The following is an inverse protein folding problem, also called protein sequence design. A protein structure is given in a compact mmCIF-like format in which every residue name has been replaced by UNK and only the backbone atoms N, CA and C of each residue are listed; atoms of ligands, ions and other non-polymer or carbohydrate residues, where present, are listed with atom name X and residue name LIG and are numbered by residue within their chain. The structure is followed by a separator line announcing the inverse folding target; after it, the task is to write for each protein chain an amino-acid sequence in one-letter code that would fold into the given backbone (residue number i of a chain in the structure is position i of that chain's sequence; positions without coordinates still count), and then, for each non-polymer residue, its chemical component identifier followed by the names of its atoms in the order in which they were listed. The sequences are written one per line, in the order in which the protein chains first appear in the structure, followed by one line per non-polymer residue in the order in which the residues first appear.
data_IF_586020806096
#
_entry.id   IF_586020806096
#
_cell.length_a   1.000
_cell.length_b   1.000
_cell.length_c   1.000
_cell.angle_alpha   90.00
_cell.angle_beta   90.00
_cell.angle_gamma   90.00
#
_symmetry.space_group_name_H-M   'P 1'
#
loop_
_entity.id
_entity.type
_entity.pdbx_description
1 polymer ?
#
# COMPACT_ATOMS: atom_id res chain seq x y z
N UNK A 1 26.01 -10.17 -14.31
CA UNK A 1 26.19 -10.03 -12.82
C UNK A 1 27.38 -11.73 -12.58
N UNK A 2 28.22 -11.49 -12.18
CA UNK A 2 28.77 -12.78 -11.64
C UNK A 2 28.11 -13.80 -11.14
N UNK A 3 28.21 -15.05 -10.65
CA UNK A 3 26.97 -15.87 -10.10
C UNK A 3 27.40 -16.12 -9.50
N UNK A 4 25.84 -15.68 -8.20
CA UNK A 4 26.39 -15.29 -6.46
C UNK A 4 26.44 -16.94 -6.03
N UNK A 5 27.20 -17.02 -4.96
CA UNK A 5 27.41 -18.09 -4.01
C UNK A 5 26.53 -18.37 -2.96
N UNK A 6 26.10 -17.23 -2.83
CA UNK A 6 24.55 -17.19 -1.63
C UNK A 6 23.52 -17.52 -2.24
N UNK A 7 22.75 -17.20 -3.65
CA UNK A 7 21.86 -17.30 -4.12
C UNK A 7 21.18 -18.08 -5.43
N UNK A 8 20.35 -18.43 -5.95
CA UNK A 8 19.77 -18.04 -6.86
C UNK A 8 18.62 -17.42 -7.59
N UNK A 9 18.80 -17.11 -8.67
CA UNK A 9 17.20 -15.92 -9.53
C UNK A 9 16.57 -16.77 -10.11
N UNK A 10 15.45 -16.89 -10.18
CA UNK A 10 14.15 -17.54 -11.08
C UNK A 10 12.98 -16.72 -10.96
N UNK A 11 12.48 -16.67 -11.80
CA UNK A 11 10.53 -16.54 -11.95
C UNK A 11 10.01 -17.43 -10.71
N UNK A 12 9.58 -16.89 -9.74
CA UNK A 12 8.42 -17.47 -9.06
C UNK A 12 6.95 -18.57 -9.62
N UNK A 13 7.03 -19.37 -9.94
CA UNK A 13 6.19 -20.45 -10.58
C UNK A 13 4.72 -19.30 -10.96
N UNK A 14 4.19 -18.78 -10.20
CA UNK A 14 2.66 -18.41 -9.45
C UNK A 14 3.28 -16.76 -10.33
N UNK A 15 4.78 -16.27 -10.66
CA UNK A 15 4.73 -14.95 -11.35
C UNK A 15 4.64 -14.68 -12.84
N UNK A 16 3.43 -13.27 -12.38
CA UNK A 16 3.15 -12.90 -14.26
C UNK A 16 3.89 -11.49 -14.64
N UNK A 17 4.35 -11.63 -15.96
CA UNK A 17 5.15 -10.20 -16.16
C UNK A 17 6.09 -10.49 -15.72
N UNK A 18 7.05 -11.48 -14.29
CA UNK A 18 8.16 -11.25 -14.10
C UNK A 18 7.73 -10.72 -12.75
N UNK A 19 6.73 -10.50 -12.09
CA UNK A 19 6.34 -9.82 -10.84
C UNK A 19 5.80 -11.32 -9.94
N UNK A 20 6.12 -11.51 -8.71
CA UNK A 20 8.05 -11.42 -8.56
C UNK A 20 9.00 -11.61 -8.83
N UNK A 21 10.22 -11.19 -9.06
CA UNK A 21 11.63 -12.19 -9.29
C UNK A 21 11.63 -12.94 -7.71
N UNK A 22 11.83 -14.20 -8.25
CA UNK A 22 13.02 -15.36 -6.99
C UNK A 22 14.11 -15.19 -6.46
N UNK A 23 14.34 -14.63 -5.26
CA UNK A 23 15.90 -14.88 -4.86
C UNK A 23 15.76 -15.91 -4.07
N UNK A 24 16.47 -17.34 -4.29
CA UNK A 24 16.62 -18.30 -3.32
C UNK A 24 18.00 -18.76 -2.80
N UNK A 25 17.97 -18.25 -1.59
CA UNK A 25 19.21 -18.91 -0.62
C UNK A 25 19.58 -20.23 -1.34
N UNK A 26 20.64 -20.46 -1.35
CA UNK A 26 21.33 -21.88 -1.89
C UNK A 26 21.60 -22.97 -1.19
N UNK A 27 21.76 -22.34 0.15
CA UNK A 27 21.54 -23.29 1.20
C UNK A 27 20.94 -22.87 2.58
N UNK A 28 20.92 -23.87 3.20
CA UNK A 28 20.54 -23.75 4.73
C UNK A 28 21.34 -22.63 5.46
N UNK A 29 21.12 -21.97 6.62
CA UNK A 29 21.72 -20.96 7.31
C UNK A 29 22.59 -19.63 6.60
N UNK A 30 22.01 -19.39 5.40
CA UNK A 30 22.37 -18.13 4.46
C UNK A 30 21.31 -16.59 5.66
N UNK A 31 22.95 -16.24 6.21
CA UNK A 31 21.84 -14.49 6.90
C UNK A 31 21.77 -13.98 5.59
N UNK A 32 20.15 -13.64 5.65
CA UNK A 32 19.36 -12.22 4.57
C UNK A 32 21.12 -11.20 4.56
N UNK A 33 21.25 -10.75 5.93
CA UNK A 33 22.46 -9.33 5.80
C UNK A 33 23.53 -9.94 4.80
N UNK A 34 24.14 -10.95 5.64
CA UNK A 34 25.49 -11.21 4.41
C UNK A 34 25.21 -11.18 3.19
N UNK A 35 24.28 -11.48 2.37
CA UNK A 35 23.67 -11.44 1.25
C UNK A 35 23.69 -9.92 1.15
N UNK A 36 23.54 -9.05 1.38
CA UNK A 36 23.02 -7.64 1.31
C UNK A 36 24.14 -6.52 -0.06
N UNK A 37 25.12 -6.95 0.46
CA UNK A 37 26.16 -6.40 -0.42
C UNK A 37 26.28 -6.34 -1.72
N UNK A 38 25.60 -8.08 -2.43
CA UNK A 38 25.36 -8.61 -3.29
C UNK A 38 23.86 -8.40 -4.06
N UNK A 39 22.74 -8.52 -3.10
CA UNK A 39 21.48 -7.88 -3.34
C UNK A 39 21.32 -6.36 -3.55
N UNK A 40 22.18 -5.75 -3.10
CA UNK A 40 21.93 -3.98 -3.79
C UNK A 40 22.07 -3.48 -4.80
N UNK A 41 23.10 -4.23 -5.37
CA UNK A 41 23.03 -4.37 -7.11
C UNK A 41 22.11 -4.87 -7.68
N UNK A 42 21.75 -5.62 -7.72
CA UNK A 42 20.29 -6.82 -7.90
C UNK A 42 19.41 -6.01 -7.97
N UNK A 43 18.90 -5.26 -6.88
CA UNK A 43 18.04 -4.26 -6.63
C UNK A 43 17.92 -3.24 -7.34
N UNK A 44 18.63 -2.88 -7.00
CA UNK A 44 19.06 -1.78 -8.54
C UNK A 44 18.40 -1.61 -9.87
N UNK A 45 19.09 -3.01 -10.44
CA UNK A 45 19.33 -3.53 -11.65
C UNK A 45 17.65 -4.16 -11.77
N UNK A 46 16.95 -4.66 -10.88
CA UNK A 46 16.07 -5.60 -11.23
C UNK A 46 14.31 -5.07 -10.62
N UNK A 47 14.70 -4.65 -9.89
CA UNK A 47 13.16 -3.91 -9.61
C UNK A 47 12.57 -3.12 -10.04
N UNK A 48 13.16 -2.13 -11.29
CA UNK A 48 12.81 -1.29 -11.22
C UNK A 48 11.43 -2.06 -12.68
N UNK A 49 12.43 -3.53 -13.43
CA UNK A 49 11.81 -3.72 -14.24
C UNK A 49 10.32 -4.81 -14.00
N UNK A 50 11.03 -5.51 -12.46
CA UNK A 50 10.13 -6.79 -12.44
C UNK A 50 9.01 -5.97 -11.21
N UNK A 51 9.15 -5.35 -10.45
CA UNK A 51 8.56 -4.34 -9.82
C UNK A 51 8.37 -5.12 -8.39
N UNK A 52 9.00 -6.10 -8.31
CA UNK A 52 8.88 -6.53 -6.82
C UNK A 52 10.17 -8.04 -6.50
N UNK A 53 10.51 -8.64 -5.54
CA UNK A 53 11.41 -9.46 -5.58
C UNK A 53 11.19 -10.03 -4.24
N UNK A 54 11.01 -11.16 -4.00
CA UNK A 54 10.88 -11.87 -3.22
C UNK A 54 12.15 -12.62 -2.87
N UNK A 55 12.78 -12.56 -1.38
CA UNK A 55 13.93 -13.02 -0.54
C UNK A 55 13.86 -14.79 0.08
N UNK A 56 13.80 -15.60 -0.28
CA UNK A 56 13.16 -16.68 0.20
C UNK A 56 14.59 -17.82 0.17
N UNK A 57 13.90 -18.42 1.97
CA UNK A 57 15.58 -19.83 2.03
C UNK A 57 16.13 -18.83 3.02
N UNK A 58 16.66 -17.84 3.18
CA UNK A 58 17.12 -17.08 3.88
C UNK A 58 16.95 -16.64 5.76
N UNK A 59 18.22 -17.07 6.56
CA UNK A 59 17.71 -16.22 7.57
C UNK A 59 17.63 -15.02 8.20
N UNK A 60 16.61 -14.53 8.35
CA UNK A 60 16.40 -12.94 9.06
C UNK A 60 16.50 -13.07 10.34
N UNK A 61 15.37 -13.49 11.47
CA UNK A 61 15.36 -13.36 12.72
C UNK A 61 14.47 -12.13 13.03
N UNK A 62 14.64 -11.72 13.82
CA UNK A 62 14.35 -10.53 14.67
C UNK A 62 13.96 -9.92 13.49
N UNK A 63 12.57 -8.88 14.22
CA UNK A 63 12.10 -7.68 13.13
C UNK A 63 13.34 -6.55 13.52
N UNK A 64 14.19 -6.53 14.40
CA UNK A 64 15.34 -5.80 13.97
C UNK A 64 16.16 -5.88 13.04
N UNK A 65 16.64 -7.31 12.78
CA UNK A 65 17.29 -7.61 11.26
C UNK A 65 16.94 -7.07 10.44
N UNK A 66 15.59 -7.49 10.46
CA UNK A 66 14.78 -7.25 9.09
C UNK A 66 14.99 -5.50 8.93
N UNK A 67 14.79 -4.70 9.85
CA UNK A 67 14.77 -3.33 9.85
C UNK A 67 16.37 -3.09 9.32
N UNK A 68 17.47 -3.75 9.91
CA UNK A 68 18.88 -3.45 9.76
C UNK A 68 19.22 -3.67 8.07
N UNK A 69 18.14 -4.56 7.56
CA UNK A 69 18.05 -5.16 5.95
C UNK A 69 17.27 -3.94 5.39
N UNK A 70 16.20 -3.59 5.36
CA UNK A 70 15.56 -2.79 4.71
C UNK A 70 16.53 -1.31 4.83
N UNK A 71 16.84 -0.81 6.06
CA UNK A 71 17.69 0.57 5.97
C UNK A 71 19.35 0.34 5.51
N UNK A 72 19.72 -1.08 5.05
CA UNK A 72 20.72 -1.26 4.26
C UNK A 72 20.64 -1.19 2.74
N UNK A 73 19.77 -0.80 2.40
CA UNK A 73 19.68 -0.16 0.93
C UNK A 73 19.89 1.43 1.00
N UNK A 74 20.02 2.00 1.46
CA UNK A 74 20.27 3.48 1.56
C UNK A 74 19.67 4.42 1.89
N UNK A 75 18.13 4.10 2.27
CA UNK A 75 17.12 5.23 2.20
C UNK A 75 16.84 5.59 4.05
N UNK A 76 16.34 6.50 4.36
CA UNK A 76 16.00 6.40 5.37
C UNK A 76 14.66 5.73 5.94
N UNK A 77 14.32 4.85 6.81
CA UNK A 77 13.08 4.68 7.19
C UNK A 77 11.97 5.54 7.26
N UNK A 78 11.01 5.21 6.57
CA UNK A 78 9.55 6.57 7.12
C UNK A 78 8.98 5.86 8.42
N UNK A 79 8.75 6.71 9.25
CA UNK A 79 7.82 6.48 9.92
C UNK A 79 5.89 6.75 9.41
N UNK A 80 5.44 5.60 9.87
CA UNK A 80 3.84 5.54 9.51
C UNK A 80 3.12 7.10 10.86
N UNK A 81 3.33 7.85 9.94
CA UNK A 81 2.38 8.80 10.50
C UNK A 81 1.31 8.92 9.99
N UNK A 82 0.16 9.46 10.17
CA UNK A 82 -0.88 9.80 9.36
C UNK A 82 -1.77 9.07 8.72
N UNK A 83 -1.26 7.42 8.55
CA UNK A 83 -1.61 6.44 8.35
C UNK A 83 -3.50 6.15 8.02
N UNK A 84 -3.88 6.14 7.49
CA UNK A 84 -5.41 5.55 7.16
C UNK A 84 -5.42 4.28 8.03
N UNK A 85 -5.30 3.70 8.53
CA UNK A 85 -5.55 2.83 9.44
C UNK A 85 -4.21 2.18 10.46
N UNK A 86 -4.92 1.55 12.02
CA UNK A 86 -4.20 2.03 13.19
C UNK A 86 -3.05 0.74 12.62
N UNK A 87 -1.70 0.76 13.09
CA UNK A 87 -0.84 0.22 13.21
C UNK A 87 0.40 0.24 14.58
N UNK A 88 0.35 -1.42 14.85
CA UNK A 88 1.35 -1.28 16.26
C UNK A 88 2.54 -0.72 15.75
N UNK A 89 3.35 0.06 16.25
CA UNK A 89 4.76 0.44 16.34
C UNK A 89 5.22 -1.04 16.77
N UNK A 90 6.48 -1.87 15.78
CA UNK A 90 6.92 -3.05 16.50
C UNK A 90 8.53 -2.14 17.27
N UNK A 91 8.88 -1.51 16.16
CA UNK A 91 9.93 -0.78 16.62
C UNK A 91 9.95 0.34 15.67
N UNK A 92 10.90 1.64 15.43
CA UNK A 92 10.72 2.38 14.66
C UNK A 92 11.35 2.20 13.40
N UNK A 93 10.24 2.39 12.65
CA UNK A 93 10.20 2.39 10.57
C UNK A 93 9.89 1.30 10.79
N UNK A 94 9.61 0.30 11.65
CA UNK A 94 8.95 -1.03 11.61
C UNK A 94 7.27 -1.31 12.04
N UNK A 95 6.62 -1.79 11.18
CA UNK A 95 4.64 -1.83 11.23
C UNK A 95 3.90 -3.14 11.62
N UNK A 96 3.35 -3.31 11.89
CA UNK A 96 2.26 -4.13 12.07
C UNK A 96 1.86 -3.95 10.69
N UNK A 97 1.65 -5.31 9.82
CA UNK A 97 0.49 -4.86 8.70
C UNK A 97 -0.85 -4.66 9.27
N UNK A 98 -1.36 -3.91 8.43
CA UNK A 98 -2.97 -3.68 8.77
C UNK A 98 -3.68 -4.22 9.55
N UNK A 99 -3.96 -3.49 11.07
CA UNK A 99 -4.75 -4.05 11.68
C UNK A 99 -6.67 -4.30 11.36
N UNK A 100 -6.27 -5.29 10.54
CA UNK A 100 -8.13 -5.71 10.05
C UNK A 100 -8.39 -7.23 10.74
N UNK A 101 -9.47 -6.95 10.55
CA UNK A 101 -10.00 -8.50 10.98
C UNK A 101 -9.51 -9.91 9.89
N UNK A 102 -8.99 -10.64 10.53
CA UNK A 102 -8.50 -11.63 9.80
C UNK A 102 -9.67 -12.49 8.62
N UNK A 103 -10.94 -12.26 8.79
CA UNK A 103 -12.03 -13.03 7.81
C UNK A 103 -11.77 -11.64 6.61
N UNK A 104 -11.65 -11.10 6.91
CA UNK A 104 -11.88 -9.41 5.94
C UNK A 104 -10.29 -9.73 4.97
N UNK A 105 -11.01 -9.44 3.51
CA UNK A 105 -10.07 -9.03 2.60
C UNK A 105 -9.51 -7.51 2.89
N UNK A 106 -8.23 -7.23 2.26
CA UNK A 106 -8.10 -5.85 2.16
C UNK A 106 -6.83 -6.14 0.83
N UNK A 107 -8.14 -5.30 -0.49
CA UNK A 107 -8.15 -4.97 -1.70
C UNK A 107 -7.01 -4.44 -1.97
N UNK A 108 -6.31 -5.02 -3.35
CA UNK A 108 -5.05 -3.85 -4.39
C UNK A 108 -4.87 -2.98 -3.94
N UNK A 109 -4.04 -2.16 -3.51
CA UNK A 109 -3.50 -1.00 -3.48
C UNK A 109 -1.92 -0.94 -3.58
N UNK A 110 -1.72 0.56 -3.71
CA UNK A 110 -0.12 0.96 -3.76
C UNK A 110 -0.37 2.02 -2.21
N UNK A 111 0.74 1.96 -1.51
CA UNK A 111 0.52 2.13 0.11
C UNK A 111 0.56 3.65 -0.15
N UNK A 112 0.02 4.42 0.55
CA UNK A 112 -0.20 6.18 0.48
C UNK A 112 -1.16 6.85 -0.75
N UNK A 113 -1.48 6.18 -2.08
CA UNK A 113 -1.60 6.92 -2.92
C UNK A 113 -3.04 7.21 -3.10
N UNK A 114 -3.77 7.34 -1.47
CA UNK A 114 -5.24 8.39 -1.89
C UNK A 114 -4.39 9.74 -1.22
N UNK A 115 -2.84 9.92 -0.27
CA UNK A 115 -1.95 11.01 -0.23
C UNK A 115 -1.38 11.44 -1.88
N UNK A 116 -0.51 12.75 -1.26
CA UNK A 116 0.06 13.51 -2.20
C UNK A 116 2.13 13.18 -1.85
N UNK A 117 1.81 12.52 -1.35
CA UNK A 117 3.32 11.83 -0.69
C UNK A 117 3.34 10.16 0.17
N UNK A 118 4.03 9.42 -0.93
CA UNK A 118 4.19 7.94 -0.80
C UNK A 118 5.56 7.84 -0.20
N UNK A 119 5.99 6.39 0.19
CA UNK A 119 7.06 5.63 -0.22
C UNK A 119 7.13 4.85 -1.54
N UNK A 120 8.31 4.83 -1.91
CA UNK A 120 8.63 4.46 -3.22
C UNK A 120 9.34 2.89 -2.59
N UNK A 121 9.59 2.46 -1.63
CA UNK A 121 9.65 1.21 -1.32
C UNK A 121 8.95 0.74 -0.16
N UNK A 122 8.44 -0.50 -0.07
CA UNK A 122 7.74 -1.63 0.45
C UNK A 122 8.26 -2.58 0.50
N UNK A 123 8.79 -3.15 2.12
CA UNK A 123 9.03 -4.37 2.20
C UNK A 123 8.04 -5.16 3.00
N UNK A 124 8.01 -6.18 3.03
CA UNK A 124 7.04 -7.14 3.88
C UNK A 124 7.84 -8.64 4.36
N UNK A 125 7.66 -8.83 5.98
CA UNK A 125 8.78 -9.87 5.90
C UNK A 125 7.51 -10.78 7.27
N UNK A 126 7.51 -12.05 6.44
CA UNK A 126 6.66 -12.81 7.24
C UNK A 126 7.19 -13.30 8.65
N UNK A 127 7.05 -13.01 9.58
CA UNK A 127 7.66 -13.90 10.60
C UNK A 127 7.12 -15.06 10.90
N UNK A 128 5.78 -15.13 10.69
CA UNK A 128 5.05 -16.32 10.89
C UNK A 128 4.01 -16.29 9.91
N UNK A 129 3.92 -17.38 9.21
CA UNK A 129 2.65 -17.41 8.14
C UNK A 129 2.23 -17.88 9.08
N UNK A 130 0.63 -17.53 8.03
CA UNK A 130 -0.63 -18.51 8.42
C UNK A 130 -0.49 -20.06 8.65
N UNK A 131 -2.19 -20.52 9.28
CA UNK A 131 -2.25 -21.55 9.00
C UNK A 131 -3.12 -21.54 7.97
N UNK A 132 -3.28 -20.73 7.35
CA UNK A 132 -3.90 -21.15 5.90
C UNK A 132 -4.27 -19.62 5.66
N UNK A 133 -4.55 -19.35 4.24
CA UNK A 133 -4.74 -18.24 3.56
C UNK A 133 -3.19 -17.31 3.80
N UNK A 134 -3.66 -15.85 4.17
CA UNK A 134 -3.25 -14.88 4.64
C UNK A 134 -1.83 -14.22 3.63
N UNK A 135 -1.97 -14.27 2.72
CA UNK A 135 -0.53 -14.53 1.51
C UNK A 135 -1.08 -13.09 1.32
N UNK A 136 0.03 -12.13 0.63
CA UNK A 136 -0.18 -11.11 0.04
C UNK A 136 0.10 -10.71 -1.20
N UNK A 137 -1.52 -10.68 -1.87
CA UNK A 137 -1.02 -10.66 -3.54
C UNK A 137 -0.89 -9.57 -3.86
N UNK A 138 0.01 -9.62 -5.12
CA UNK A 138 0.58 -8.20 -5.32
C UNK A 138 -0.11 -8.47 -7.19
N UNK A 139 0.25 -7.28 -7.72
CA UNK A 139 -0.14 -6.74 -9.35
C UNK A 139 0.57 -6.06 -9.57
N UNK A 140 0.52 -5.77 -10.88
CA UNK A 140 1.81 -4.71 -11.49
C UNK A 140 0.77 -3.34 -12.00
N UNK A 141 1.10 -2.50 -11.53
CA UNK A 141 0.06 -1.25 -11.75
C UNK A 141 0.25 -0.41 -13.05
N UNK A 142 1.44 -0.94 -13.51
CA UNK A 142 1.57 -1.14 -15.17
C UNK A 142 0.36 -1.41 -16.34
N UNK A 143 0.83 -2.68 -15.68
CA UNK A 143 -0.81 -3.83 -16.26
C UNK A 143 -1.73 -3.09 -15.72
N UNK A 144 -2.23 -2.66 -15.13
CA UNK A 144 -3.46 -2.40 -14.21
C UNK A 144 -3.85 -1.38 -15.20
N UNK A 145 -2.99 -0.15 -15.15
CA UNK A 145 -2.95 0.91 -16.25
C UNK A 145 -3.31 0.84 -17.60
N UNK A 146 -2.73 -0.15 -18.09
CA UNK A 146 -3.10 -0.76 -19.85
C UNK A 146 -4.33 -1.64 -19.88
N UNK A 147 -4.65 -2.45 -19.00
CA UNK A 147 -6.18 -3.29 -19.11
C UNK A 147 -7.40 -1.89 -18.84
N UNK A 148 -6.99 -1.39 -17.94
CA UNK A 148 -8.34 -0.50 -17.39
C UNK A 148 -8.73 0.33 -18.68
N UNK A 149 -10.19 0.33 -19.11
CA UNK A 149 -10.90 1.31 -19.94
C UNK A 149 -10.12 2.54 -20.40
N UNK A 150 -9.84 3.07 -22.17
CA UNK A 150 -9.13 4.16 -21.92
C UNK A 150 -9.63 5.00 -21.63
N UNK A 151 -11.35 5.44 -21.74
CA UNK A 151 -12.79 6.35 -21.71
C UNK A 151 -12.54 6.38 -19.73
N UNK A 152 -12.30 5.44 -18.99
CA UNK A 152 -12.19 5.41 -17.70
C UNK A 152 -11.08 6.22 -17.50
N UNK A 153 -9.65 5.90 -18.25
CA UNK A 153 -8.46 6.22 -17.54
C UNK A 153 -8.36 7.79 -17.99
N UNK A 154 -8.83 7.93 -19.21
CA UNK A 154 -9.13 9.84 -19.29
C UNK A 154 -9.73 10.74 -18.55
N UNK A 155 -11.19 9.82 -18.63
CA UNK A 155 -11.78 10.63 -17.24
C UNK A 155 -11.09 10.93 -15.97
N UNK A 156 -10.75 9.83 -15.60
CA UNK A 156 -9.92 9.67 -14.08
C UNK A 156 -8.94 11.12 -14.14
N UNK A 157 -7.98 11.45 -15.47
CA UNK A 157 -6.82 11.70 -15.68
C UNK A 157 -7.30 13.18 -15.90
N UNK A 158 -8.58 13.67 -16.41
CA UNK A 158 -8.92 14.76 -17.06
C UNK A 158 -9.89 15.46 -15.64
N UNK A 159 -10.03 14.80 -14.49
CA UNK A 159 -11.17 14.85 -13.72
C UNK A 159 -10.38 14.84 -11.93
N UNK A 160 -9.01 13.98 -12.00
CA UNK A 160 -8.27 13.90 -10.70
C UNK A 160 -9.55 13.48 -9.77
N UNK A 161 -8.67 12.90 -8.49
CA UNK A 161 -9.53 12.63 -7.57
C UNK A 161 -9.46 13.51 -6.36
N UNK A 162 -10.47 13.38 -5.71
CA UNK A 162 -10.99 14.12 -4.56
C UNK A 162 -11.05 13.55 -3.06
N UNK A 163 -9.89 12.45 -1.96
CA UNK A 163 -10.17 11.96 -0.95
C UNK A 163 -11.29 12.40 -0.07
N UNK A 164 -12.06 12.32 0.84
CA UNK A 164 -12.88 13.24 1.71
C UNK A 164 -12.41 11.96 2.89
N UNK A 165 -12.53 12.50 4.67
CA UNK A 165 -12.46 11.54 5.51
C UNK A 165 -13.11 12.42 6.36
N UNK A 166 -13.56 11.97 7.33
CA UNK A 166 -14.16 12.31 8.38
C UNK A 166 -14.24 12.09 9.45
N UNK A 167 -13.78 12.49 10.42
CA UNK A 167 -13.45 12.42 11.56
C UNK A 167 -14.07 12.69 13.30
N UNK A 168 -13.97 11.95 13.86
CA UNK A 168 -14.73 12.27 15.59
C UNK A 168 -15.85 11.81 15.67
N UNK A 169 -17.03 11.29 14.60
CA UNK A 169 -18.62 10.82 14.67
C UNK A 169 -18.26 9.20 14.90
N UNK A 170 -17.43 8.56 15.48
CA UNK A 170 -17.01 7.41 15.97
C UNK A 170 -17.09 6.06 15.09
N UNK A 171 -17.87 6.43 13.92
CA UNK A 171 -17.37 5.78 12.55
C UNK A 171 -16.26 5.35 11.81
N UNK A 172 -14.97 6.20 12.30
CA UNK A 172 -13.45 5.81 11.91
C UNK A 172 -12.72 6.08 13.22
N UNK A 173 -11.35 6.13 13.11
CA UNK A 173 -10.54 6.76 14.19
C UNK A 173 -10.32 8.07 14.20
N UNK A 174 -10.10 8.70 15.65
CA UNK A 174 -10.85 10.05 16.11
C UNK A 174 -9.36 10.91 15.18
N UNK A 175 -9.19 11.96 15.07
CA UNK A 175 -8.41 13.07 14.07
C UNK A 175 -7.52 12.92 15.23
N UNK A 176 -7.34 12.85 16.67
CA UNK A 176 -6.26 13.34 17.48
C UNK A 176 -5.33 12.21 17.06
N UNK A 177 -5.91 10.69 17.23
CA UNK A 177 -4.93 9.48 16.85
C UNK A 177 -4.17 9.81 15.31
N UNK A 178 -5.24 10.62 14.39
CA UNK A 178 -4.51 10.11 13.31
C UNK A 178 -3.14 11.62 12.98
N UNK A 179 -3.61 12.36 13.65
CA UNK A 179 -2.73 13.73 13.52
C UNK A 179 -1.69 13.78 14.89
N UNK A 180 -1.98 13.05 15.76
CA UNK A 180 -0.94 12.48 16.97
C UNK A 180 -0.92 13.72 17.93
N UNK A 181 -1.82 14.67 17.77
CA UNK A 181 -2.27 15.89 18.43
C UNK A 181 -3.88 16.21 18.96
N UNK A 182 -3.54 17.16 20.08
CA UNK A 182 -4.92 17.23 20.70
C UNK A 182 -5.04 18.80 20.37
N UNK A 183 -4.19 19.30 19.64
CA UNK A 183 -4.12 20.53 19.28
C UNK A 183 -4.86 20.81 17.74
N UNK A 184 -5.56 21.95 17.20
CA UNK A 184 -6.01 22.48 15.93
C UNK A 184 -5.10 22.54 15.31
N UNK A 185 -4.27 23.83 15.93
CA UNK A 185 -3.39 24.77 15.26
C UNK A 185 -2.63 23.59 14.61
N UNK A 186 -2.10 22.34 15.22
CA UNK A 186 -1.25 21.80 14.34
C UNK A 186 -1.82 20.76 13.52
N UNK A 187 -3.34 20.59 13.16
CA UNK A 187 -3.80 19.80 12.25
C UNK A 187 -3.76 20.55 11.25
N UNK A 188 -4.08 22.49 11.45
CA UNK A 188 -4.53 22.97 10.55
C UNK A 188 -3.29 23.40 9.54
N UNK A 189 -1.57 23.45 10.47
CA UNK A 189 -0.36 23.79 9.78
C UNK A 189 -0.18 22.30 8.95
N UNK A 190 -0.68 21.19 9.38
CA UNK A 190 -0.34 19.75 8.84
C UNK A 190 -0.98 20.27 7.20
N UNK A 191 -2.40 20.10 7.56
CA UNK A 191 -3.26 20.17 6.27
C UNK A 191 -2.61 21.30 5.20
N UNK A 192 -2.60 22.27 6.15
CA UNK A 192 -1.43 23.68 4.84
C UNK A 192 -0.65 23.47 4.06
N UNK A 193 0.55 22.46 4.88
CA UNK A 193 1.90 22.21 4.67
C UNK A 193 1.44 20.67 3.24
N UNK A 194 0.08 20.27 3.40
CA UNK A 194 0.28 18.92 2.64
C UNK A 194 -0.59 19.37 1.59
N UNK A 195 -1.41 20.39 1.53
CA UNK A 195 -2.63 21.03 0.88
C UNK A 195 -3.56 20.03 0.76
N UNK A 196 -4.13 20.28 2.06
CA UNK A 196 -5.22 19.64 2.32
C UNK A 196 -6.47 20.40 2.29
N UNK A 197 -7.05 20.24 2.24
CA UNK A 197 -8.71 21.58 2.64
C UNK A 197 -9.28 20.99 4.12
N UNK A 198 -9.32 21.42 4.71
CA UNK A 198 -10.06 20.81 6.28
C UNK A 198 -11.21 22.21 6.53
N UNK A 199 -12.11 21.82 7.53
CA UNK A 199 -13.28 22.32 7.83
C UNK A 199 -13.43 21.60 9.14
N UNK A 200 -13.56 22.42 10.49
CA UNK A 200 -14.20 21.94 11.68
C UNK A 200 -15.63 22.09 11.44
N UNK A 201 -16.47 21.32 12.00
CA UNK A 201 -17.80 21.40 12.51
C UNK A 201 -18.11 21.91 13.32
N UNK A 202 -19.47 22.10 13.90
CA UNK A 202 -19.71 22.90 15.00
C UNK A 202 -19.92 21.83 16.47
N UNK A 203 -19.79 20.61 15.87
CA UNK A 203 -19.63 19.42 17.09
C UNK A 203 -18.33 19.02 17.35
N UNK A 204 -16.83 19.98 16.55
CA UNK A 204 -15.97 19.65 16.64
C UNK A 204 -15.13 18.42 16.31
N UNK A 205 -15.87 17.54 15.09
CA UNK A 205 -15.64 16.49 14.23
C UNK A 205 -14.71 17.48 13.21
N UNK A 206 -13.90 16.51 12.50
CA UNK A 206 -13.20 17.21 11.89
C UNK A 206 -13.37 16.58 10.38
N UNK A 207 -13.36 17.69 9.24
CA UNK A 207 -13.40 16.98 8.04
C UNK A 207 -12.28 17.35 6.98
N UNK A 208 -11.67 16.25 6.27
CA UNK A 208 -11.03 16.53 4.91
C UNK A 208 -10.59 16.18 3.93
N UNK A 209 -10.33 17.16 3.07
CA UNK A 209 -10.20 16.86 1.72
C UNK A 209 -9.25 17.43 0.92
N UNK A 210 -8.54 16.10 0.39
CA UNK A 210 -7.10 16.23 -0.66
C UNK A 210 -7.55 15.99 -2.08
N UNK A 211 -7.23 16.58 -2.82
CA UNK A 211 -7.30 16.54 -4.57
C UNK A 211 -5.77 15.82 -4.88
N UNK A 212 -5.62 14.69 -4.91
CA UNK A 212 -4.66 13.36 -5.49
C UNK A 212 -4.97 13.03 -6.93
N UNK A 213 -3.45 12.69 -7.59
CA UNK A 213 -3.16 11.69 -8.39
C UNK A 213 -4.27 11.07 -8.48
N UNK A 214 -4.72 10.52 -9.81
CA UNK A 214 -5.81 9.00 -10.42
C UNK A 214 -4.49 8.60 -10.95
N UNK A 215 -3.77 8.82 -11.48
CA UNK A 215 -2.10 7.74 -12.42
C UNK A 215 -1.42 8.95 -12.04
N UNK A 216 0.00 8.10 -12.00
CA UNK A 216 1.08 8.45 -11.90
C UNK A 216 1.90 8.45 -13.18
N UNK A 217 3.31 9.36 -13.50
CA UNK A 217 4.19 8.43 -13.86
C UNK A 217 5.55 8.02 -12.88
N UNK A 218 6.07 6.87 -13.62
CA UNK A 218 6.75 6.75 -12.21
C UNK A 218 8.50 7.49 -12.75
N UNK A 219 8.77 7.94 -11.55
CA UNK A 219 10.32 8.75 -11.80
C UNK A 219 11.00 7.82 -12.22
N UNK A 220 11.52 6.90 -12.13
CA UNK A 220 12.49 6.11 -12.65
C UNK A 220 12.35 5.72 -14.38
N UNK A 221 11.34 4.58 -14.32
CA UNK A 221 11.15 4.40 -15.32
C UNK A 221 10.45 4.81 -16.08
N UNK A 222 9.68 5.97 -15.75
CA UNK A 222 8.56 7.01 -17.02
C UNK A 222 7.94 5.91 -17.57
N UNK A 223 6.80 5.00 -17.00
CA UNK A 223 5.91 4.07 -17.08
C UNK A 223 4.70 4.90 -16.51
N UNK A 224 3.40 4.75 -16.89
CA UNK A 224 1.91 4.89 -16.30
C UNK A 224 1.99 3.77 -15.47
N UNK A 225 1.11 4.31 -14.20
CA UNK A 225 0.67 3.50 -13.72
C UNK A 225 -0.61 3.82 -12.74
N UNK A 226 -1.58 2.85 -12.44
CA UNK A 226 -2.89 3.15 -12.14
C UNK A 226 -2.24 3.00 -10.18
N UNK A 227 -2.65 4.33 -10.11
CA UNK A 227 -1.76 4.66 -8.62
C UNK A 227 -3.19 6.03 -7.66
N UNK A 228 -4.18 5.20 -7.87
CA UNK A 228 -4.62 5.42 -7.03
C UNK A 228 -5.50 4.67 -6.14
N UNK A 229 -6.99 4.96 -5.21
CA UNK A 229 -7.65 3.95 -4.34
C UNK A 229 -8.79 4.24 -4.33
N UNK A 230 -8.98 4.84 -5.65
CA UNK A 230 -10.82 5.22 -5.72
C UNK A 230 -11.52 3.78 -5.21
N UNK A 231 -11.22 2.86 -5.85
CA UNK A 231 -11.85 1.64 -5.81
C UNK A 231 -12.32 0.95 -4.11
N UNK A 232 -10.92 1.06 -3.49
CA UNK A 232 -10.67 0.60 -1.95
C UNK A 232 -11.76 2.12 -1.43
N UNK A 233 -11.45 3.22 -1.36
CA UNK A 233 -12.55 4.01 -0.42
C UNK A 233 -13.96 4.67 -0.75
N UNK A 234 -13.51 4.16 -2.07
CA UNK A 234 -15.33 4.71 -2.39
C UNK A 234 -16.57 3.81 -1.66
N UNK A 235 -17.48 4.23 -1.31
CA UNK A 235 -18.74 3.48 -0.48
C UNK A 235 -18.68 2.12 -0.91
N UNK A 236 -19.06 2.60 -2.34
CA UNK A 236 -19.69 1.02 -2.63
C UNK A 236 -18.59 -0.35 -2.52
N UNK A 237 -17.59 -0.15 -2.24
CA UNK A 237 -16.36 -1.03 -1.89
C UNK A 237 -16.93 -1.61 -0.22
N UNK A 238 -17.80 -1.07 0.40
CA UNK A 238 -18.31 -1.92 1.33
C UNK A 238 -19.20 -2.82 1.03
N UNK A 239 -19.33 -3.59 1.86
CA UNK A 239 -20.69 -4.88 1.67
C UNK A 239 -21.80 -4.39 1.84
N UNK A 240 -22.68 -4.48 1.00
CA UNK A 240 -24.05 -3.79 0.69
C UNK A 240 -25.23 -3.79 1.48
N UNK A 241 -25.78 -4.63 2.60
CA UNK A 241 -26.24 -4.54 4.02
C UNK A 241 -25.06 -3.01 4.89
N UNK A 242 -23.84 -3.53 4.86
CA UNK A 242 -23.14 -2.47 5.51
C UNK A 242 -23.22 -0.87 4.79
N UNK A 243 -22.78 -0.60 3.44
CA UNK A 243 -23.19 0.39 2.60
C UNK A 243 -24.56 0.76 3.35
N UNK A 244 -25.60 0.35 2.36
CA UNK A 244 -27.24 0.90 3.32
C UNK A 244 -27.21 1.71 4.51
N UNK A 245 -26.82 0.26 5.46
CA UNK A 245 -26.67 0.62 7.00
C UNK A 245 -26.03 2.69 7.22
N UNK A 246 -25.23 2.43 6.65
CA UNK A 246 -24.19 3.88 6.67
C UNK A 246 -24.84 4.88 6.44
N UNK A 247 -25.42 4.62 5.22
CA UNK A 247 -25.68 5.80 5.03
C UNK A 247 -27.81 6.36 5.02
N UNK A 248 -28.45 5.29 6.14
CA UNK A 248 -29.01 5.66 6.81
C UNK A 248 -28.64 6.05 7.89
N UNK A 249 -27.58 6.54 8.49
CA UNK A 249 -27.51 6.92 9.42
C UNK A 249 -26.84 8.31 9.27
N UNK A 250 -26.09 8.53 8.24
CA UNK A 250 -25.51 9.70 7.60
C UNK A 250 -25.33 9.86 6.53
N UNK A 251 -25.47 11.69 5.92
CA UNK A 251 -25.20 11.84 4.46
C UNK A 251 -24.24 11.81 4.33
N UNK A 252 -24.12 11.00 2.79
CA UNK A 252 -22.63 10.41 1.62
C UNK A 252 -21.58 11.74 1.74
N UNK A 253 -21.80 12.75 2.44
CA UNK A 253 -20.40 13.69 2.26
C UNK A 253 -19.68 13.34 3.71
N UNK A 254 -20.85 13.14 4.65
CA UNK A 254 -20.26 12.68 6.30
C UNK A 254 -19.48 11.28 6.45
N UNK A 255 -19.88 10.27 5.15
CA UNK A 255 -19.11 9.12 5.76
C UNK A 255 -17.68 8.83 5.94
N UNK A 256 -17.36 7.72 7.04
CA UNK A 256 -15.73 8.01 7.28
C UNK A 256 -14.56 8.37 6.17
N UNK A 257 -14.96 7.74 4.90
CA UNK A 257 -14.36 7.27 4.07
C UNK A 257 -15.35 8.07 3.21
N UNK A 258 -14.78 8.44 1.44
CA UNK A 258 -14.99 8.80 0.63
C UNK A 258 -14.34 9.06 -0.47
N UNK A 259 -14.48 8.91 -1.78
CA UNK A 259 -13.88 9.59 -2.86
C UNK A 259 -14.42 10.06 -4.24
N UNK A 260 -14.53 11.01 -4.56
CA UNK A 260 -15.00 12.03 -5.70
C UNK A 260 -14.49 11.98 -6.61
N UNK A 261 -14.70 12.34 -7.89
CA UNK A 261 -14.03 13.20 -8.90
C UNK A 261 -13.33 14.85 -8.47
N UNK A 262 -12.62 15.39 -8.86
CA UNK A 262 -11.50 16.07 -8.48
C UNK A 262 -12.41 17.54 -8.26
N UNK A 263 -13.25 17.45 -8.85
CA UNK A 263 -14.42 18.61 -8.85
C UNK A 263 -15.80 18.61 -7.37
N UNK A 264 -15.25 17.41 -6.89
CA UNK A 264 -16.69 17.18 -5.93
C UNK A 264 -17.65 16.20 -6.73
N UNK A 265 -17.43 15.73 -7.89
CA UNK A 265 -18.90 14.78 -8.71
C UNK A 265 -18.83 13.27 -8.11
N UNK A 266 -20.01 12.36 -7.77
CA UNK A 266 -19.72 11.25 -7.69
C UNK A 266 -19.27 10.62 -8.67
N UNK A 267 -18.30 9.61 -8.30
CA UNK A 267 -17.55 8.08 -9.10
C UNK A 267 -19.35 7.41 -9.06
N UNK A 268 -19.16 6.82 -10.81
CA UNK A 268 -20.06 6.29 -10.83
C UNK A 268 -19.72 4.99 -10.60
N UNK A 269 -20.73 3.80 -9.67
CA UNK A 269 -20.31 2.41 -9.41
C UNK A 269 -19.78 1.56 -10.24
N UNK A 270 -20.41 1.46 -11.46
CA UNK A 270 -20.17 0.75 -12.70
C UNK A 270 -18.66 0.85 -13.09
N UNK A 271 -17.87 2.59 -12.69
CA UNK A 271 -16.50 2.22 -13.27
C UNK A 271 -16.12 1.81 -12.38
N UNK A 272 -16.19 2.03 -11.11
CA UNK A 272 -15.38 0.93 -9.55
C UNK A 272 -15.58 -0.47 -9.92
N UNK A 273 -16.58 -0.41 -10.24
CA UNK A 273 -16.51 -2.40 -10.46
C UNK A 273 -15.64 -3.00 -11.79
N UNK A 274 -15.36 -2.34 -12.77
CA UNK A 274 -14.45 -2.11 -14.05
C UNK A 274 -13.33 -2.36 -13.82
N UNK A 275 -13.09 -1.48 -12.45
CA UNK A 275 -11.53 -1.66 -11.88
C UNK A 275 -11.30 -2.22 -10.86
N UNK A 276 -12.10 -2.56 -10.27
CA UNK A 276 -11.86 -3.78 -9.59
C UNK A 276 -11.75 -5.29 -9.93
N UNK A 277 -12.56 -5.60 -11.06
CA UNK A 277 -12.53 -6.49 -11.77
C UNK A 277 -10.70 -6.49 -12.75
N UNK A 278 -10.39 -5.86 -12.97
CA UNK A 278 -9.00 -5.45 -13.53
C UNK A 278 -7.91 -5.88 -13.01
N UNK A 279 -8.21 -5.60 -11.31
CA UNK A 279 -7.40 -5.48 -10.26
C UNK A 279 -7.32 -6.96 -9.70
N UNK A 280 -8.71 -7.53 -9.96
CA UNK A 280 -8.87 -9.18 -9.49
C UNK A 280 -7.85 -10.01 -10.63
N UNK A 281 -8.31 -9.77 -11.51
CA UNK A 281 -7.62 -10.40 -12.95
C UNK A 281 -5.86 -10.14 -13.29
N UNK A 282 -5.46 -9.13 -12.42
CA UNK A 282 -3.87 -8.86 -12.41
C UNK A 282 -3.64 -9.49 -11.46
N UNK A 283 -3.86 -9.77 -10.05
CA UNK A 283 -3.49 -10.44 -8.73
C UNK A 283 -2.86 -11.80 -9.41
N UNK A 284 -1.71 -11.35 -8.29
CA UNK A 284 -0.78 -12.72 -8.93
C UNK A 284 -0.66 -12.92 -7.12
N UNK A 285 -0.75 -14.36 -6.27
CA UNK A 285 -0.89 -14.90 -5.09
C UNK A 285 0.48 -15.92 -5.23
N UNK A 286 0.88 -15.85 -4.03
CA UNK A 286 1.79 -17.06 -3.46
C UNK A 286 1.52 -17.25 -1.82
N UNK A 287 1.88 -18.03 -1.67
CA UNK A 287 1.33 -19.02 -0.51
C UNK A 287 3.19 -18.35 0.88
N UNK A 288 2.53 -17.46 1.42
CA UNK A 288 4.11 -17.37 2.65
C UNK A 288 4.47 -18.36 2.88
N UNK A 289 6.00 -18.32 3.40
CA UNK A 289 7.09 -19.19 4.05
C UNK A 289 7.46 -18.32 5.29
N UNK A 290 7.71 -18.88 6.24
CA UNK A 290 8.21 -18.28 7.70
C UNK A 290 9.78 -17.78 7.13
N UNK A 291 9.98 -16.67 7.38
CA UNK A 291 11.25 -16.45 6.99
C UNK A 291 11.26 -15.41 5.18
N UNK A 292 10.33 -15.48 5.25
CA UNK A 292 10.62 -14.68 3.40
C UNK A 292 10.41 -12.97 3.85
N UNK A 293 11.24 -12.54 2.73
CA UNK A 293 10.78 -11.13 2.64
C UNK A 293 10.75 -10.63 1.55
N UNK A 294 9.54 -9.97 0.93
CA UNK A 294 9.10 -9.20 -0.35
C UNK A 294 9.18 -7.77 -0.08
N UNK A 295 10.04 -7.28 -1.13
CA UNK A 295 10.17 -5.99 -1.70
C UNK A 295 9.59 -5.59 -2.79
N UNK A 296 8.69 -4.73 -2.74
CA UNK A 296 7.75 -4.19 -3.83
C UNK A 296 8.14 -2.48 -3.75
N UNK A 297 8.52 -1.93 -5.18
CA UNK A 297 8.41 -0.85 -5.82
C UNK A 297 6.61 -0.28 -5.55
N UNK A 298 6.51 0.51 -4.89
CA UNK A 298 5.34 0.77 -4.01
C UNK A 298 4.61 1.17 -5.11
N UNK A 299 5.07 2.38 -6.24
CA UNK A 299 4.58 2.64 -7.53
C UNK A 299 4.19 1.90 -8.57
N UNK A 300 4.94 1.05 -8.59
CA UNK A 300 5.38 -0.29 -9.86
C UNK A 300 3.73 -1.44 -9.59
N UNK A 301 4.11 -1.43 -8.16
CA UNK A 301 3.44 -3.41 -7.40
C UNK A 301 2.65 -2.69 -6.46
N UNK A 302 1.25 -3.02 -6.63
CA UNK A 302 0.12 -2.79 -5.90
C UNK A 302 0.07 -4.00 -5.19
N UNK A 303 -0.53 -4.17 -3.42
CA UNK A 303 -0.48 -5.14 -2.83
C UNK A 303 -1.90 -5.42 -2.02
N UNK A 304 -1.71 -6.57 -1.84
CA UNK A 304 -3.31 -7.11 -0.77
C UNK A 304 -3.18 -8.00 0.38
N UNK A 305 -4.37 -8.31 0.77
CA UNK A 305 -4.04 -9.04 2.11
C UNK A 305 -5.51 -10.08 1.84
N UNK A 306 -4.77 -11.28 2.08
CA UNK A 306 -5.86 -12.38 1.95
C UNK A 306 -6.54 -12.72 3.61
N UNK A 307 -7.80 -12.85 3.50
CA UNK A 307 -8.38 -13.38 4.32
C UNK A 307 -7.24 -14.66 5.13
N UNK A 308 -7.54 -15.20 6.69
CA UNK A 308 -6.56 -16.07 7.07
C UNK A 308 -6.99 -16.34 7.94
N UNK A 309 -6.63 -17.68 8.85
CA UNK A 309 -7.32 -18.25 10.00
C UNK A 309 -5.53 -18.90 10.89
N UNK A 310 -5.70 -18.93 11.88
CA UNK A 310 -4.54 -19.23 12.98
C UNK A 310 -3.73 -18.01 13.25
N UNK A 311 -2.51 -18.17 13.98
CA UNK A 311 -1.33 -16.77 14.37
C UNK A 311 -1.35 -16.86 12.74
N UNK A 312 -0.87 -15.42 12.53
CA UNK A 312 -0.03 -14.58 11.10
C UNK A 312 0.43 -12.93 11.74
N UNK A 313 1.78 -13.10 11.68
CA UNK A 313 2.70 -12.46 11.80
C UNK A 313 3.46 -11.97 10.56
N UNK A 314 3.46 -10.76 9.62
CA UNK A 314 3.70 -10.15 8.59
C UNK A 314 4.47 -8.83 9.39
N UNK A 315 5.23 -8.65 9.11
CA UNK A 315 5.66 -7.16 9.74
C UNK A 315 6.33 -6.01 8.46
N UNK A 316 6.32 -4.76 8.30
CA UNK A 316 6.43 -3.59 6.88
C UNK A 316 7.50 -2.73 7.55
N UNK A 317 8.37 -2.74 6.66
CA UNK A 317 8.79 -1.30 6.18
C UNK A 317 9.16 -0.53 5.04
N UNK A 318 8.52 0.78 5.41
CA UNK A 318 8.54 2.07 4.16
C UNK A 318 9.94 2.65 4.18
N UNK A 319 10.60 2.81 3.34
CA UNK A 319 11.51 3.77 2.46
C UNK A 319 11.58 4.85 1.71
N UNK A 320 12.39 5.64 1.60
CA UNK A 320 12.48 6.55 -0.01
C UNK A 320 11.01 7.48 0.22
N UNK A 321 10.93 8.77 0.30
CA UNK A 321 9.34 9.47 0.65
C UNK A 321 9.72 9.72 -0.69
N UNK A 322 8.41 9.94 -1.75
CA UNK A 322 8.22 10.96 -2.67
C UNK A 322 6.79 11.61 -2.74
N UNK A 323 7.32 13.15 -3.17
CA UNK A 323 5.87 13.79 -3.50
C UNK A 323 5.57 13.94 -4.93
N UNK A 324 4.06 13.86 -4.93
CA UNK A 324 3.95 13.98 -6.07
C UNK A 324 3.93 15.12 -7.19
N UNK A 325 4.70 16.34 -6.83
CA UNK A 325 5.17 17.45 -7.22
C UNK A 325 6.52 17.74 -7.35
N UNK A 326 7.10 16.29 -7.08
CA UNK A 326 8.92 16.34 -6.85
C UNK A 326 8.87 16.17 -8.25
#
# INVERSE_FOLDING_TARGET
MPTSTLFDIAPLAEARGGLPLLVQARGDGIDLLDALAELRPLVDERLPVCAGILFRGFQVGAPERFREFAAGFGHPLLNYEFGSTPRSNVTSGVYTSTEYPPHQHIPLHNEQAYTREWPMKIWFYCVQAAQSGGETPIADSREIYRRVDEGIRRRFTERGLMYTRNFGNGLDVAWEQVFNSDDPAVVEAYCKAHKIGWEWKEDGELRTRQACQAVAQHPVTRDWVWFNQAHLFHVSNLPPEVRESLLEIVDEEDLPRNVYYGDGSPIEPSVLDEIRGVLEEAKVSFPWTSGDVLMLDNMLAAHARSPFSGPRKVVVAMAEGHGADA
#
